data_IF_608641050395
#
_entry.id   IF_608641050395
#
_cell.length_a   1.000
_cell.length_b   1.000
_cell.length_c   1.000
_cell.angle_alpha   90.00
_cell.angle_beta   90.00
_cell.angle_gamma   90.00
#
_symmetry.space_group_name_H-M   'P 1'
#
loop_
_entity.id
_entity.type
_entity.pdbx_description
1 polymer ?
#
# COMPACT_ATOMS: atom_id res chain seq x y z
N UNK A 1 -26.52 -6.36 -11.79
CA UNK A 1 -25.52 -6.32 -11.70
C UNK A 1 -25.10 -5.63 -10.51
N UNK A 2 -24.19 -6.28 -9.61
CA UNK A 2 -24.11 -6.29 -8.75
C UNK A 2 -23.06 -4.47 -8.28
N UNK A 3 -23.68 -3.38 -7.71
CA UNK A 3 -23.26 -2.10 -7.59
C UNK A 3 -22.45 -1.95 -6.30
N UNK A 4 -21.05 -1.51 -6.91
CA UNK A 4 -20.26 -1.47 -5.34
C UNK A 4 -20.42 -0.25 -4.91
N UNK A 5 -20.78 -0.07 -3.46
CA UNK A 5 -20.98 1.07 -2.73
C UNK A 5 -20.70 2.11 -2.89
N UNK A 6 -20.52 3.38 -2.76
CA UNK A 6 -20.03 4.56 -2.94
C UNK A 6 -20.14 5.53 -1.71
N UNK A 7 -19.21 5.82 -0.77
CA UNK A 7 -18.91 6.04 0.71
C UNK A 7 -18.12 7.84 0.45
N UNK A 8 -18.81 8.49 1.10
CA UNK A 8 -17.54 10.01 1.52
C UNK A 8 -16.94 10.30 2.86
N UNK A 9 -15.78 9.62 2.96
CA UNK A 9 -15.31 9.80 3.92
C UNK A 9 -14.95 10.99 4.68
N UNK A 10 -15.30 11.89 3.86
CA UNK A 10 -15.27 12.62 4.72
C UNK A 10 -16.72 13.39 6.10
N UNK A 11 -17.61 12.40 5.59
CA UNK A 11 -18.69 12.22 6.79
C UNK A 11 -18.25 11.64 7.70
N UNK A 12 -17.06 10.88 7.76
CA UNK A 12 -16.67 10.05 8.92
C UNK A 12 -15.62 11.00 9.64
N UNK A 13 -15.23 12.40 8.60
CA UNK A 13 -13.95 12.58 9.36
C UNK A 13 -14.02 13.90 9.75
N UNK A 14 -15.24 14.72 9.11
CA UNK A 14 -15.40 15.94 9.62
C UNK A 14 -16.98 15.76 9.41
N UNK A 15 -18.00 15.02 9.28
CA UNK A 15 -19.44 15.21 9.64
C UNK A 15 -20.10 15.08 10.51
N UNK A 16 -21.14 15.91 11.03
CA UNK A 16 -21.65 15.41 12.12
C UNK A 16 -22.08 14.08 12.74
N UNK A 17 -22.34 14.09 13.95
CA UNK A 17 -22.71 12.80 14.47
C UNK A 17 -23.70 11.89 13.66
N UNK A 18 -24.66 11.92 12.84
CA UNK A 18 -25.61 11.41 11.80
C UNK A 18 -24.77 10.95 11.03
N UNK A 19 -24.17 11.82 10.35
CA UNK A 19 -23.25 11.54 9.00
C UNK A 19 -22.34 10.30 9.31
N UNK A 20 -21.77 10.86 10.70
CA UNK A 20 -20.42 9.44 11.35
C UNK A 20 -21.43 8.14 11.72
N UNK A 21 -22.37 8.35 12.37
CA UNK A 21 -22.76 6.96 12.32
C UNK A 21 -23.30 5.97 10.94
N UNK A 22 -23.91 7.24 9.88
CA UNK A 22 -24.61 6.87 8.88
C UNK A 22 -23.25 5.77 7.93
N UNK A 23 -21.79 6.58 8.26
CA UNK A 23 -20.95 6.15 7.36
C UNK A 23 -20.42 4.59 8.18
N UNK A 24 -20.40 4.60 9.29
CA UNK A 24 -20.37 2.91 9.67
C UNK A 24 -20.72 1.93 9.64
N UNK A 25 -22.49 2.56 9.72
CA UNK A 25 -23.37 1.36 9.28
C UNK A 25 -23.52 1.22 7.48
N UNK A 26 -22.68 2.03 6.76
CA UNK A 26 -23.02 1.74 5.04
C UNK A 26 -22.02 1.32 4.98
N UNK A 27 -20.49 1.36 5.71
CA UNK A 27 -19.48 0.60 5.32
C UNK A 27 -19.67 -0.69 5.81
N UNK A 28 -20.07 -0.77 7.03
CA UNK A 28 -20.14 -2.19 7.49
C UNK A 28 -21.13 -3.01 6.59
N UNK A 29 -22.05 -2.58 5.77
CA UNK A 29 -22.94 -3.36 5.30
C UNK A 29 -22.67 -3.57 3.86
N UNK A 30 -21.25 -2.80 3.32
CA UNK A 30 -20.97 -2.60 2.03
C UNK A 30 -19.92 -3.95 2.46
N UNK A 31 -18.81 -4.30 3.31
CA UNK A 31 -18.41 -5.38 3.29
C UNK A 31 -19.02 -6.44 3.59
N UNK A 32 -20.04 -6.79 4.32
CA UNK A 32 -20.59 -7.95 4.79
C UNK A 32 -21.47 -8.34 3.46
N UNK A 33 -22.03 -7.36 2.52
CA UNK A 33 -23.13 -7.79 1.31
C UNK A 33 -21.98 -8.21 0.13
N UNK A 34 -20.96 -7.44 -0.10
CA UNK A 34 -20.16 -7.48 -1.24
C UNK A 34 -18.90 -7.45 -1.18
N UNK A 35 -18.25 -7.27 -0.14
CA UNK A 35 -16.91 -7.52 0.35
C UNK A 35 -15.94 -5.93 -0.17
N UNK A 36 -16.47 -4.67 -0.72
CA UNK A 36 -15.91 -3.91 -1.20
C UNK A 36 -16.86 -2.54 -1.01
N UNK A 37 -16.28 -1.57 -0.65
CA UNK A 37 -16.45 -0.49 -1.01
C UNK A 37 -15.86 0.55 -2.18
N UNK A 38 -16.61 1.73 -2.77
CA UNK A 38 -15.68 2.79 -2.71
C UNK A 38 -15.75 3.75 -2.60
N UNK A 39 -14.50 4.66 -1.96
CA UNK A 39 -14.57 5.79 -1.38
C UNK A 39 -14.07 7.04 -2.18
N UNK A 40 -14.64 8.08 -2.00
CA UNK A 40 -14.61 9.38 -2.19
C UNK A 40 -14.43 10.62 -0.83
N UNK A 41 -13.54 11.47 -1.34
CA UNK A 41 -13.25 12.68 -0.50
C UNK A 41 -12.45 12.08 0.33
N UNK A 42 -11.56 11.12 -0.08
CA UNK A 42 -9.81 10.91 0.29
C UNK A 42 -8.94 11.65 0.36
N UNK A 43 -7.48 11.31 0.82
CA UNK A 43 -6.60 12.75 0.65
C UNK A 43 -6.07 12.34 -0.40
N UNK A 44 -5.98 11.52 -1.55
CA UNK A 44 -5.02 11.02 -2.67
C UNK A 44 -5.71 11.66 -4.12
N UNK A 45 -5.53 13.07 -4.13
CA UNK A 45 -6.23 13.67 -5.40
C UNK A 45 -5.62 13.02 -6.12
N UNK A 46 -5.83 13.79 -7.93
CA UNK A 46 -5.39 13.58 -8.86
C UNK A 46 -4.25 13.75 -9.45
N UNK A 47 -3.60 14.54 -9.04
CA UNK A 47 -1.85 14.81 -8.99
C UNK A 47 -0.90 13.62 -8.35
N UNK A 48 -1.85 13.83 -7.10
CA UNK A 48 -0.96 12.65 -6.59
C UNK A 48 -0.77 11.22 -7.17
N UNK A 49 -2.03 10.97 -7.71
CA UNK A 49 -2.50 9.68 -8.04
C UNK A 49 -1.58 9.59 -9.97
N UNK A 50 -1.79 10.49 -10.48
CA UNK A 50 -1.01 10.63 -11.69
C UNK A 50 0.36 10.48 -11.44
N UNK A 51 1.32 11.30 -10.58
CA UNK A 51 2.26 11.17 -9.98
C UNK A 51 3.08 9.77 -9.34
N UNK A 52 2.18 9.27 -8.64
CA UNK A 52 2.31 7.27 -8.28
C UNK A 52 2.70 6.85 -9.48
N UNK A 53 1.14 6.77 -10.44
CA UNK A 53 1.54 6.09 -12.22
C UNK A 53 2.41 6.31 -12.72
N UNK A 54 3.23 7.49 -12.87
CA UNK A 54 4.07 7.90 -13.38
C UNK A 54 5.26 7.05 -12.86
N UNK A 55 5.84 7.44 -11.41
CA UNK A 55 7.02 6.70 -10.84
C UNK A 55 6.55 5.33 -10.90
N UNK A 56 6.00 4.65 -10.60
CA UNK A 56 5.37 3.24 -10.76
C UNK A 56 5.61 2.84 -11.66
N UNK A 57 5.30 3.19 -13.36
CA UNK A 57 5.99 2.66 -15.09
C UNK A 57 6.87 2.91 -14.75
N UNK A 58 7.91 3.91 -14.68
CA UNK A 58 9.08 4.34 -14.61
C UNK A 58 10.07 3.11 -13.78
N UNK A 59 9.78 2.89 -12.68
CA UNK A 59 10.49 1.56 -11.90
C UNK A 59 10.05 0.72 -12.57
N UNK A 60 9.27 -0.40 -13.07
CA UNK A 60 8.65 -1.41 -13.95
C UNK A 60 9.44 -1.64 -15.08
N UNK A 61 9.48 -0.54 -15.56
CA UNK A 61 10.47 -0.18 -16.80
C UNK A 61 12.02 -0.17 -16.99
N UNK A 62 12.25 -0.68 -15.56
CA UNK A 62 13.39 -0.68 -15.79
C UNK A 62 14.26 -1.68 -15.59
N UNK A 63 15.32 -2.14 -16.50
CA UNK A 63 16.38 -3.71 -16.64
C UNK A 63 15.86 -4.20 -14.89
N UNK A 64 15.75 -5.79 -15.94
CA UNK A 64 15.81 -6.49 -14.91
C UNK A 64 16.90 -6.44 -13.25
N UNK A 65 17.85 -6.61 -13.97
CA UNK A 65 19.12 -6.25 -13.20
C UNK A 65 19.41 -5.10 -12.31
N UNK A 66 18.60 -3.91 -12.89
CA UNK A 66 18.62 -2.80 -11.36
C UNK A 66 17.55 -2.86 -10.96
N UNK A 67 16.43 -3.59 -10.74
CA UNK A 67 14.96 -3.86 -10.19
C UNK A 67 15.23 -5.00 -9.03
N UNK A 68 16.07 -5.87 -9.59
CA UNK A 68 16.68 -6.86 -8.59
C UNK A 68 17.34 -6.48 -7.58
N UNK A 69 18.43 -5.35 -7.18
CA UNK A 69 18.71 -4.74 -6.37
C UNK A 69 17.98 -3.87 -5.24
N UNK A 70 16.84 -4.01 -5.56
CA UNK A 70 15.67 -2.99 -4.56
C UNK A 70 15.23 -4.91 -4.00
N UNK A 71 15.26 -6.15 -4.12
CA UNK A 71 14.98 -7.43 -3.70
C UNK A 71 15.50 -7.59 -1.92
N UNK A 72 14.94 -7.38 -1.03
CA UNK A 72 15.50 -7.46 0.41
C UNK A 72 15.44 -8.98 0.52
N UNK A 73 16.67 -9.80 0.52
CA UNK A 73 16.77 -11.05 1.60
C UNK A 73 16.05 -11.19 2.51
N UNK A 74 15.30 -12.24 2.86
CA UNK A 74 14.93 -12.54 4.11
C UNK A 74 13.51 -12.31 4.17
N UNK A 75 12.87 -11.52 3.91
CA UNK A 75 11.67 -10.55 3.92
C UNK A 75 10.28 -11.61 3.03
N UNK A 76 10.70 -12.34 2.35
CA UNK A 76 9.61 -12.64 1.64
C UNK A 76 8.76 -12.27 0.39
N UNK A 77 9.52 -11.20 0.01
CA UNK A 77 9.02 -10.08 -1.04
C UNK A 77 7.36 -9.33 0.19
N UNK A 78 8.09 -9.50 0.88
CA UNK A 78 7.26 -8.83 1.93
C UNK A 78 7.00 -6.72 1.69
N UNK A 79 8.29 -6.67 1.49
CA UNK A 79 9.02 -4.94 1.87
C UNK A 79 9.84 -5.20 0.05
N UNK A 80 9.94 -4.18 -0.81
CA UNK A 80 11.17 -4.08 -1.74
C UNK A 80 10.66 -4.32 -3.27
N UNK A 81 10.78 -4.98 -3.64
CA UNK A 81 10.84 -5.45 -5.35
C UNK A 81 10.59 -7.04 -5.02
N UNK A 82 9.92 -7.45 -5.90
CA UNK A 82 9.42 -9.11 -6.04
C UNK A 82 9.07 -9.53 -7.16
N UNK A 83 10.38 -10.01 -7.70
CA UNK A 83 9.99 -10.54 -9.24
C UNK A 83 9.46 -11.72 -9.52
N UNK A 84 9.18 -11.66 -11.03
CA UNK A 84 7.84 -12.77 -11.65
C UNK A 84 8.53 -14.03 -11.18
N UNK A 85 7.76 -15.34 -10.76
CA UNK A 85 7.90 -16.25 -10.80
C UNK A 85 9.00 -16.59 -8.99
N UNK A 86 8.40 -15.22 -7.90
CA UNK A 86 8.97 -15.50 -6.62
C UNK A 86 7.69 -16.04 -5.73
N UNK A 87 6.67 -15.23 -6.06
CA UNK A 87 5.66 -15.94 -5.14
C UNK A 87 4.66 -16.66 -5.89
N UNK A 88 4.06 -17.72 -5.49
CA UNK A 88 3.68 -18.95 -5.36
C UNK A 88 1.90 -18.95 -5.24
N UNK A 89 1.22 -19.72 -5.85
CA UNK A 89 0.10 -19.61 -5.09
C UNK A 89 -0.56 -20.68 -3.88
N UNK A 90 -0.70 -20.82 -3.06
CA UNK A 90 -1.04 -22.06 -2.04
C UNK A 90 -1.12 -22.89 -3.05
N UNK A 91 0.13 -24.43 -2.18
CA UNK A 91 -0.09 -25.33 -3.11
C UNK A 91 0.08 -25.99 -4.66
N UNK A 92 0.75 -24.41 -5.64
CA UNK A 92 1.12 -24.28 -6.78
C UNK A 92 2.81 -24.36 -6.80
N UNK A 93 3.06 -24.96 -8.08
CA UNK A 93 4.63 -25.40 -8.19
C UNK A 93 4.98 -23.92 -9.52
N UNK A 94 4.22 -23.52 -9.49
CA UNK A 94 4.54 -22.42 -10.93
C UNK A 94 3.97 -20.76 -10.15
N UNK A 95 5.30 -20.35 -10.39
CA UNK A 95 4.85 -18.97 -9.80
C UNK A 95 4.24 -18.14 -10.49
N UNK A 96 3.61 -17.01 -9.58
CA UNK A 96 2.98 -15.54 -10.13
C UNK A 96 3.44 -15.19 -11.18
N UNK A 97 3.27 -15.02 -12.57
CA UNK A 97 3.35 -13.89 -13.84
C UNK A 97 3.20 -12.56 -13.01
N UNK A 98 3.41 -12.00 -12.42
CA UNK A 98 3.65 -10.73 -11.69
C UNK A 98 4.67 -10.46 -10.91
N UNK A 99 5.12 -9.13 -10.77
CA UNK A 99 6.09 -8.57 -10.17
C UNK A 99 5.70 -7.14 -9.44
N UNK A 100 6.27 -6.90 -8.40
CA UNK A 100 5.04 -6.25 -7.56
C UNK A 100 6.32 -5.14 -6.36
N UNK A 101 6.14 -4.13 -5.87
CA UNK A 101 6.55 -3.09 -5.22
C UNK A 101 5.79 -3.80 -3.78
N UNK A 102 6.52 -3.39 -2.95
CA UNK A 102 5.96 -3.26 -1.12
C UNK A 102 6.26 -2.05 -0.50
N UNK A 103 5.63 -1.55 -0.04
CA UNK A 103 5.55 -0.20 1.05
C UNK A 103 5.48 -0.61 2.06
N UNK A 104 6.69 0.06 3.37
CA UNK A 104 6.01 -0.21 4.91
C UNK A 104 5.43 1.26 5.11
N UNK A 105 4.71 1.06 5.88
CA UNK A 105 4.62 2.09 7.16
C UNK A 105 5.82 2.92 7.44
N UNK A 106 6.32 3.95 7.39
CA UNK A 106 7.25 4.78 8.52
C UNK A 106 6.92 4.58 9.63
N UNK A 107 7.91 3.70 10.48
CA UNK A 107 7.74 4.09 12.01
C UNK A 107 8.32 4.94 12.89
N UNK A 108 7.59 5.68 13.32
CA UNK A 108 8.41 7.43 14.12
C UNK A 108 8.50 7.18 15.38
N UNK A 109 8.78 7.89 16.18
CA UNK A 109 8.33 7.74 17.80
C UNK A 109 6.74 8.21 18.12
N UNK A 110 6.21 9.06 17.18
CA UNK A 110 4.66 9.29 17.43
C UNK A 110 3.95 8.02 17.43
N UNK A 111 4.09 6.47 17.28
CA UNK A 111 3.32 5.58 17.27
C UNK A 111 3.04 5.21 18.57
N UNK A 112 1.74 5.07 18.98
CA UNK A 112 1.36 4.63 19.90
C UNK A 112 2.22 3.83 20.59
N UNK A 113 2.26 3.86 21.74
CA UNK A 113 3.55 3.09 22.65
C UNK A 113 2.95 1.47 23.48
N UNK A 114 2.02 1.28 22.96
CA UNK A 114 1.29 -0.29 23.01
C UNK A 114 1.51 -0.98 22.05
N UNK A 115 1.71 -0.35 21.21
CA UNK A 115 2.43 -1.40 19.80
C UNK A 115 3.90 -1.00 19.55
N UNK A 116 4.91 -2.42 19.85
CA UNK A 116 5.82 -2.24 20.31
C UNK A 116 6.26 -2.43 19.11
N UNK A 117 6.23 -1.69 17.99
CA UNK A 117 6.76 -1.84 16.44
C UNK A 117 8.31 -2.30 16.41
N UNK A 118 8.91 -0.99 17.23
CA UNK A 118 10.42 -1.44 17.22
C UNK A 118 10.90 -2.66 17.48
N UNK A 119 10.28 -3.46 18.15
CA UNK A 119 10.49 -4.85 18.42
C UNK A 119 10.73 -5.77 17.33
N UNK A 120 9.91 -5.52 16.18
CA UNK A 120 9.63 -5.83 14.61
C UNK A 120 10.55 -5.16 13.62
N UNK A 121 11.78 -5.60 13.84
CA UNK A 121 13.07 -4.95 12.81
C UNK A 121 12.38 -4.81 11.52
N UNK A 122 11.67 -5.96 11.20
CA UNK A 122 11.07 -5.67 9.59
C UNK A 122 10.33 -4.34 9.08
N UNK A 123 9.74 -3.85 10.50
CA UNK A 123 9.11 -2.65 10.39
C UNK A 123 10.03 -1.50 10.00
N UNK A 124 10.82 -1.35 11.09
CA UNK A 124 11.59 0.01 11.21
C UNK A 124 12.82 0.16 10.14
N UNK A 125 13.37 -1.44 9.97
CA UNK A 125 14.65 -1.45 8.57
C UNK A 125 13.91 -1.10 7.44
N UNK A 126 13.00 -2.20 6.65
CA UNK A 126 12.68 -2.04 6.08
C UNK A 126 12.27 -0.92 5.34
N UNK A 127 10.83 -0.35 5.62
CA UNK A 127 9.83 0.92 5.04
C UNK A 127 10.90 1.80 4.84
N UNK A 128 12.14 2.64 6.05
CA UNK A 128 12.85 3.01 5.68
C UNK A 128 14.15 2.72 4.65
N UNK A 129 14.28 1.69 4.47
CA UNK A 129 15.63 0.87 3.24
C UNK A 129 14.61 1.35 1.99
N UNK A 130 12.83 1.22 2.00
CA UNK A 130 12.54 1.63 0.66
C UNK A 130 12.28 2.42 0.23
N UNK A 131 12.29 3.43 1.22
CA UNK A 131 12.06 4.80 1.20
C UNK A 131 13.26 5.43 0.88
N UNK A 132 14.42 5.46 1.44
CA UNK A 132 16.24 5.80 1.24
C UNK A 132 16.27 5.58 -0.06
N UNK A 133 16.13 4.00 -0.57
CA UNK A 133 16.40 3.92 -1.81
C UNK A 133 15.53 4.65 -3.01
N UNK A 134 14.47 4.71 -3.17
CA UNK A 134 13.59 5.46 -3.53
C UNK A 134 14.20 7.12 -3.37
N UNK A 135 14.83 7.73 -2.76
CA UNK A 135 14.74 9.17 -2.41
C UNK A 135 16.30 9.22 -3.12
N UNK A 136 17.31 7.88 -3.01
CA UNK A 136 18.63 7.97 -3.50
C UNK A 136 18.54 7.90 -5.48
N UNK A 137 17.47 7.81 -5.87
CA UNK A 137 16.97 7.16 -7.00
C UNK A 137 16.98 8.75 -7.72
N UNK A 138 16.73 9.54 -7.00
CA UNK A 138 16.43 11.13 -7.45
C UNK A 138 14.59 10.76 -8.06
N UNK A 139 13.93 9.99 -7.31
CA UNK A 139 12.78 9.10 -7.53
C UNK A 139 11.94 8.88 -6.76
N UNK A 140 12.00 9.97 -5.24
CA UNK A 140 10.88 10.19 -4.54
C UNK A 140 9.73 10.10 -4.66
N UNK A 141 8.98 9.27 -4.51
CA UNK A 141 7.31 8.94 -5.31
C UNK A 141 6.71 9.73 -4.19
N UNK A 142 7.26 10.71 -2.70
CA UNK A 142 6.23 11.19 -1.66
C UNK A 142 7.09 12.36 -0.92
N UNK A 143 7.03 13.65 -1.58
CA UNK A 143 7.35 14.36 -0.76
C UNK A 143 5.93 15.46 -0.46
#
# INVERSE_FOLDING_TARGET
>A
MIKVPKLNLQNFISGSKKEKNKFIKDIGLAFEKIGFVSLKGHFLNKTLMNRLYTEVNLFFNLPLGIKLKYEIKGLNGQRGYTAFGKEHAKGRKVGDLKEFWHFGQEVNKKYPPNIKVHEIPMFNETGMISYKMLEKTGRGILR
#
